data_IF_471053424203
#
_entry.id   IF_471053424203
#
_cell.length_a   1.000
_cell.length_b   1.000
_cell.length_c   1.000
_cell.angle_alpha   90.00
_cell.angle_beta   90.00
_cell.angle_gamma   90.00
#
_symmetry.space_group_name_H-M   'P 1'
#
loop_
_entity.id
_entity.type
_entity.pdbx_description
1 polymer ?
#
# COMPACT_ATOMS: atom_id res chain seq x y z
N UNK A 1 14.20 -11.74 -4.79
CA UNK A 1 13.88 -10.06 -4.52
C UNK A 1 14.50 -9.63 -3.63
N UNK A 2 14.63 -8.35 -3.71
CA UNK A 2 15.76 -7.29 -3.12
C UNK A 2 14.25 -6.78 -2.26
N UNK A 3 15.10 -6.42 -1.04
CA UNK A 3 13.75 -5.88 -0.05
C UNK A 3 14.30 -4.90 0.97
N UNK A 4 13.92 -4.03 1.72
CA UNK A 4 14.25 -3.47 2.71
C UNK A 4 13.56 -4.17 3.86
N UNK A 5 13.82 -4.71 4.83
CA UNK A 5 13.33 -5.42 6.01
C UNK A 5 14.22 -4.69 7.23
N UNK A 6 13.04 -4.68 8.08
CA UNK A 6 13.14 -3.85 9.46
C UNK A 6 13.99 -5.12 10.38
N UNK A 7 15.80 -4.38 10.66
CA UNK A 7 16.21 -5.11 11.93
C UNK A 7 16.81 -4.03 13.28
N UNK A 8 15.95 -4.72 14.22
CA UNK A 8 16.80 -3.76 15.41
C UNK A 8 15.64 -2.68 14.97
N UNK A 9 16.43 -1.09 14.90
CA UNK A 9 16.06 0.25 14.65
C UNK A 9 16.48 0.51 13.23
N UNK A 10 16.78 -0.31 12.21
CA UNK A 10 17.37 0.02 11.20
C UNK A 10 17.08 -0.75 9.78
N UNK A 11 16.80 -0.28 8.68
CA UNK A 11 16.58 -1.10 7.35
C UNK A 11 17.45 -1.45 6.70
N UNK A 12 17.63 -3.06 6.91
CA UNK A 12 18.95 -4.05 5.80
C UNK A 12 18.01 -4.49 4.86
N UNK A 13 18.82 -4.24 3.84
CA UNK A 13 18.45 -4.94 2.45
C UNK A 13 18.52 -6.77 2.66
N UNK A 14 17.45 -6.48 2.16
CA UNK A 14 17.71 -8.80 2.23
C UNK A 14 17.51 -9.35 0.79
N UNK A 15 18.04 -10.29 0.72
CA UNK A 15 17.08 -10.98 -0.81
C UNK A 15 15.94 -12.35 0.20
N UNK A 16 14.46 -11.98 -0.34
CA UNK A 16 13.57 -12.13 0.37
C UNK A 16 12.72 -13.30 -0.66
N UNK A 17 12.26 -14.72 -0.37
CA UNK A 17 11.08 -15.03 -1.66
C UNK A 17 10.25 -13.72 -2.40
N UNK A 18 10.04 -14.05 -3.66
CA UNK A 18 8.64 -13.26 -4.67
C UNK A 18 7.93 -13.85 -4.30
N UNK A 19 6.79 -12.58 -3.60
CA UNK A 19 5.42 -13.46 -3.16
C UNK A 19 4.61 -13.88 -4.44
N UNK A 20 3.75 -14.88 -4.20
CA UNK A 20 3.01 -15.54 -5.38
C UNK A 20 1.28 -14.41 -5.13
N UNK A 21 0.91 -14.24 -6.07
CA UNK A 21 -0.78 -13.70 -5.97
C UNK A 21 -1.67 -14.77 -5.65
N UNK A 22 -2.53 -14.32 -4.22
CA UNK A 22 -3.17 -15.02 -3.53
C UNK A 22 -4.98 -15.00 -4.73
N UNK A 23 -5.98 -15.47 -4.28
CA UNK A 23 -7.79 -15.42 -4.57
C UNK A 23 -7.56 -13.37 -4.82
N UNK A 24 -8.05 -12.83 -5.84
CA UNK A 24 -8.26 -11.79 -5.92
C UNK A 24 -6.98 -10.67 -5.76
N UNK A 25 -6.02 -10.91 -5.02
CA UNK A 25 -4.50 -10.11 -5.41
C UNK A 25 -3.97 -9.88 -6.91
N UNK A 26 -2.96 -8.79 -7.05
CA UNK A 26 -2.68 -8.75 -8.02
C UNK A 26 -0.86 -8.23 -7.60
N UNK A 27 0.00 -8.91 -8.21
CA UNK A 27 1.28 -8.84 -8.07
C UNK A 27 1.58 -7.72 -8.61
N UNK A 28 2.33 -6.66 -7.55
CA UNK A 28 3.37 -5.50 -8.33
C UNK A 28 4.50 -5.42 -8.30
N UNK A 29 4.93 -5.09 -9.71
CA UNK A 29 6.88 -4.82 -10.00
C UNK A 29 6.52 -3.54 -9.66
N UNK A 30 6.88 -2.84 -8.09
CA UNK A 30 7.45 -1.72 -7.88
C UNK A 30 8.24 -0.82 -8.73
N UNK A 31 8.10 0.18 -9.04
CA UNK A 31 8.87 1.27 -9.52
C UNK A 31 9.67 2.28 -8.97
N UNK A 32 8.73 2.54 -7.92
CA UNK A 32 9.33 3.24 -7.25
C UNK A 32 8.43 3.51 -5.59
N UNK A 33 9.13 3.46 -4.74
CA UNK A 33 8.55 4.03 -3.40
C UNK A 33 8.29 4.82 -2.68
N UNK A 34 7.73 5.67 -2.03
CA UNK A 34 7.73 6.93 -1.41
C UNK A 34 8.05 6.98 -0.25
N UNK A 35 8.62 8.08 0.27
CA UNK A 35 9.12 7.81 1.94
C UNK A 35 8.65 8.85 2.49
N UNK A 36 7.49 8.45 3.94
CA UNK A 36 6.72 9.15 4.23
C UNK A 36 7.34 9.46 5.73
N UNK A 37 7.09 10.01 6.90
CA UNK A 37 7.61 10.37 8.11
C UNK A 37 6.74 8.99 9.08
N UNK A 38 5.62 8.52 8.94
CA UNK A 38 4.96 7.19 9.43
C UNK A 38 6.15 5.96 9.04
N UNK A 39 6.83 5.98 8.40
CA UNK A 39 7.37 4.92 8.00
C UNK A 39 9.02 5.05 8.98
N UNK A 40 9.70 6.62 9.14
CA UNK A 40 10.46 6.24 10.23
C UNK A 40 9.73 6.17 11.64
N UNK A 41 8.31 6.80 11.82
CA UNK A 41 8.00 6.22 13.32
C UNK A 41 8.01 4.08 13.26
N UNK A 42 7.98 3.24 12.26
CA UNK A 42 7.83 2.52 12.43
C UNK A 42 8.84 1.86 12.63
N UNK A 43 10.33 2.39 11.77
CA UNK A 43 11.94 2.08 12.38
C UNK A 43 12.44 2.47 13.76
N UNK A 44 11.84 3.98 14.10
CA UNK A 44 11.70 4.28 15.40
C UNK A 44 11.16 3.17 16.89
N UNK A 45 9.96 2.31 16.64
CA UNK A 45 9.36 1.46 16.91
C UNK A 45 8.10 2.52 17.69
N UNK A 46 7.71 3.79 17.32
CA UNK A 46 7.09 4.84 18.31
C UNK A 46 5.92 4.82 18.29
N UNK A 47 5.65 4.26 17.03
CA UNK A 47 3.80 4.39 16.45
C UNK A 47 3.51 3.09 16.54
N UNK A 48 3.90 2.12 16.15
CA UNK A 48 3.37 0.70 16.19
C UNK A 48 3.83 -0.45 16.33
N UNK A 49 3.46 -1.11 17.60
CA UNK A 49 4.10 -2.35 18.27
C UNK A 49 3.86 -3.66 16.91
N UNK A 50 4.99 -2.81 16.18
CA UNK A 50 5.27 -4.65 15.72
C UNK A 50 6.32 -5.15 16.29
N UNK A 51 5.35 -6.93 16.24
CA UNK A 51 6.38 -7.66 16.97
C UNK A 51 7.65 -7.80 16.54
N UNK A 52 8.65 -7.94 17.47
CA UNK A 52 9.91 -7.91 16.59
C UNK A 52 10.56 -9.02 16.17
N UNK A 53 9.68 -10.08 15.76
CA UNK A 53 9.74 -11.30 15.31
C UNK A 53 9.40 -11.27 13.69
N UNK A 54 8.82 -9.77 12.80
CA UNK A 54 8.09 -9.22 11.89
C UNK A 54 9.15 -8.95 10.71
N UNK A 55 9.09 -10.16 10.18
CA UNK A 55 10.45 -10.04 9.18
C UNK A 55 9.97 -9.34 7.77
N UNK A 56 9.22 -8.28 7.55
CA UNK A 56 8.41 -7.77 6.50
C UNK A 56 8.80 -6.61 5.91
N UNK A 57 8.93 -6.29 4.76
CA UNK A 57 8.89 -5.22 3.94
C UNK A 57 8.64 -3.91 4.81
N UNK A 58 8.73 -2.63 5.00
CA UNK A 58 7.98 -1.77 5.18
C UNK A 58 7.55 -0.52 4.06
N UNK A 59 7.07 0.13 4.38
CA UNK A 59 6.81 1.37 3.06
C UNK A 59 5.18 1.07 2.91
N UNK A 60 4.77 2.45 2.16
CA UNK A 60 3.24 2.40 2.01
C UNK A 60 2.61 2.96 0.98
N UNK A 61 3.90 3.84 0.16
CA UNK A 61 3.03 4.60 -0.98
C UNK A 61 4.19 3.71 -1.92
N UNK A 62 3.62 3.50 -3.30
CA UNK A 62 4.23 2.86 -4.28
C UNK A 62 3.25 2.96 -5.74
N UNK A 63 4.26 3.05 -7.13
CA UNK A 63 3.99 3.42 -8.12
C UNK A 63 4.72 1.94 -8.42
N UNK A 64 3.87 1.17 -9.10
CA UNK A 64 3.86 0.38 -10.13
C UNK A 64 3.54 -0.22 -11.31
N UNK A 65 4.00 -1.41 -11.85
CA UNK A 65 2.73 -2.05 -13.05
C UNK A 65 2.42 -3.57 -12.62
N UNK A 66 1.22 -4.17 -12.71
CA UNK A 66 0.39 -5.48 -12.57
C UNK A 66 1.65 -6.62 -13.19
N UNK A 67 2.24 -6.95 -13.05
CA UNK A 67 2.91 -8.23 -13.08
C UNK A 67 2.65 -9.63 -14.00
N UNK A 68 1.69 -9.73 -12.48
CA UNK A 68 1.13 -11.32 -12.24
C UNK A 68 -0.36 -10.99 -11.64
N UNK A 69 -1.43 -11.74 -12.03
CA UNK A 69 -2.47 -11.63 -11.33
C UNK A 69 -2.94 -12.95 -10.72
N UNK A 70 -3.64 -13.35 -9.82
CA UNK A 70 -4.15 -14.35 -8.58
C UNK A 70 -5.25 -14.49 -9.58
N UNK A 71 -6.27 -15.38 -9.43
CA UNK A 71 -7.61 -15.60 -9.71
C UNK A 71 -8.77 -14.67 -9.13
N UNK A 72 -9.51 -14.55 -10.01
CA UNK A 72 -10.68 -13.34 -9.95
C UNK A 72 -10.07 -11.64 -10.17
N UNK A 73 -8.74 -11.40 -9.74
CA UNK A 73 -8.02 -10.00 -9.89
C UNK A 73 -8.03 -9.49 -11.46
N UNK A 74 -8.65 -10.44 -12.51
CA UNK A 74 -8.87 -9.33 -13.76
C UNK A 74 -9.54 -8.63 -13.83
N UNK A 75 -11.05 -8.86 -12.87
CA UNK A 75 -11.96 -7.96 -12.42
C UNK A 75 -11.77 -6.98 -12.62
N UNK A 76 -10.59 -5.93 -12.16
CA UNK A 76 -10.66 -5.14 -11.02
C UNK A 76 -9.23 -4.46 -12.00
N UNK A 77 -7.89 -4.72 -12.12
CA UNK A 77 -6.61 -4.64 -13.12
C UNK A 77 -6.72 -5.88 -14.00
N UNK A 78 -5.46 -5.13 -14.96
CA UNK A 78 -5.16 -6.35 -15.98
C UNK A 78 -3.32 -6.15 -15.65
N UNK A 79 -2.86 -7.48 -16.47
CA UNK A 79 -1.43 -7.23 -16.74
C UNK A 79 -1.28 -6.07 -17.77
N UNK A 80 0.07 -5.41 -17.43
CA UNK A 80 0.50 -4.47 -17.70
C UNK A 80 0.13 -2.99 -17.23
N UNK A 81 -0.97 -2.96 -16.47
CA UNK A 81 -1.67 -1.93 -16.04
C UNK A 81 -0.53 -0.93 -14.81
N UNK A 82 -0.47 0.21 -14.83
CA UNK A 82 0.26 0.82 -14.07
C UNK A 82 -0.36 1.66 -13.07
N UNK A 83 -0.49 1.16 -11.94
CA UNK A 83 -1.20 1.42 -10.30
C UNK A 83 -0.46 2.07 -9.47
N UNK A 84 -0.71 2.69 -8.60
CA UNK A 84 -0.50 3.17 -7.68
C UNK A 84 -1.01 2.88 -6.37
N UNK A 85 -0.79 2.56 -5.47
CA UNK A 85 -0.74 1.87 -4.38
C UNK A 85 -0.51 2.82 -3.03
N UNK A 86 -1.51 2.89 -1.89
CA UNK A 86 -1.71 3.45 -0.95
C UNK A 86 -2.01 2.56 -0.12
N UNK A 87 -0.90 2.02 0.92
CA UNK A 87 -1.50 0.93 1.88
C UNK A 87 -2.20 1.55 4.03
N UNK A 88 -1.71 2.80 3.79
CA UNK A 88 -2.30 3.00 5.10
C UNK A 88 -1.01 2.97 6.31
N UNK A 89 0.43 3.23 5.83
CA UNK A 89 1.20 3.32 7.21
C UNK A 89 1.87 1.55 6.55
N UNK A 90 1.01 0.79 7.45
CA UNK A 90 0.98 -0.65 7.98
C UNK A 90 -0.30 -1.64 7.39
N UNK A 91 -1.41 -0.98 7.52
CA UNK A 91 -2.57 -1.83 7.16
C UNK A 91 -3.85 -0.41 6.60
N UNK A 92 -3.84 -1.00 5.59
CA UNK A 92 -5.50 -0.42 5.19
C UNK A 92 -5.36 -0.54 3.70
N UNK A 93 -4.96 -1.12 2.91
CA UNK A 93 -5.14 -1.37 1.48
C UNK A 93 -6.50 -2.41 1.62
N UNK A 94 -6.82 -3.23 2.52
CA UNK A 94 -8.00 -4.08 2.55
C UNK A 94 -9.07 -3.36 3.61
N UNK A 95 -10.13 -3.61 2.87
CA UNK A 95 -11.72 -3.25 3.41
C UNK A 95 -12.60 -4.14 2.94
N UNK A 96 -13.91 -4.32 4.25
CA UNK A 96 -14.63 -5.17 4.22
C UNK A 96 -15.93 -5.02 2.86
N UNK A 97 -15.91 -3.78 3.02
CA UNK A 97 -16.97 -3.23 1.79
C UNK A 97 -18.68 -3.70 2.66
N UNK A 98 -18.67 -3.65 4.21
CA UNK A 98 -20.11 -4.37 4.89
C UNK A 98 -20.19 -3.53 6.45
N UNK A 99 -18.94 -3.20 6.90
CA UNK A 99 -19.24 -2.47 8.19
C UNK A 99 -19.29 -1.07 8.13
N UNK A 100 -20.35 -0.40 9.22
CA UNK A 100 -20.19 1.04 9.15
C UNK A 100 -19.58 1.93 8.47
N UNK A 101 -17.98 1.92 8.75
CA UNK A 101 -17.18 2.34 8.23
C UNK A 101 -16.95 2.40 6.37
N UNK A 102 -17.30 1.16 6.24
CA UNK A 102 -17.10 0.84 4.85
C UNK A 102 -18.34 1.23 4.32
N UNK A 103 -19.62 1.29 4.39
CA UNK A 103 -20.14 2.25 4.21
C UNK A 103 -21.12 3.07 4.31
N UNK A 104 -20.66 4.07 4.81
CA UNK A 104 -20.06 5.73 5.05
C UNK A 104 -18.95 6.13 3.97
N UNK A 105 -18.73 5.15 2.98
CA UNK A 105 -17.40 5.80 2.59
C UNK A 105 -15.93 5.65 3.24
N UNK A 106 -15.62 6.01 4.58
CA UNK A 106 -14.79 5.41 5.31
C UNK A 106 -13.96 4.46 5.38
N UNK A 107 -13.32 3.53 4.22
CA UNK A 107 -12.74 2.09 4.07
C UNK A 107 -11.30 2.54 4.59
N UNK A 108 -10.73 3.24 4.90
CA UNK A 108 -9.95 3.35 5.88
C UNK A 108 -10.06 3.35 7.71
N UNK A 109 -10.78 3.47 7.72
CA UNK A 109 -11.23 2.72 9.37
C UNK A 109 -12.03 1.34 9.40
N UNK A 110 -11.95 0.69 8.50
CA UNK A 110 -12.73 -0.53 8.15
C UNK A 110 -11.84 -1.58 9.51
N UNK A 111 -12.66 -2.31 10.30
CA UNK A 111 -12.53 -2.99 11.49
C UNK A 111 -11.51 -4.54 10.99
N UNK A 112 -11.78 -4.91 9.77
CA UNK A 112 -11.15 -6.01 9.53
C UNK A 112 -10.24 -6.03 8.33
N UNK A 113 -9.58 -4.77 8.32
CA UNK A 113 -8.00 -4.36 8.22
C UNK A 113 -6.68 -5.30 8.31
N UNK A 114 -6.09 -5.28 7.21
CA UNK A 114 -4.96 -6.64 7.06
C UNK A 114 -3.56 -6.12 6.87
N UNK A 115 -2.52 -6.81 8.03
CA UNK A 115 -1.44 -5.91 7.30
C UNK A 115 -1.07 -6.79 5.89
N UNK A 116 -0.04 -6.01 5.37
CA UNK A 116 0.26 -6.18 4.11
C UNK A 116 1.67 -5.69 4.03
N UNK A 117 2.62 -7.09 3.03
CA UNK A 117 3.75 -6.15 3.02
C UNK A 117 3.90 -4.93 2.17
N UNK A 118 4.80 -4.28 2.91
CA UNK A 118 5.39 -2.60 2.13
C UNK A 118 5.74 -2.35 0.97
N UNK A 119 5.91 -1.74 0.62
CA UNK A 119 6.59 -1.00 -0.84
C UNK A 119 8.00 -0.88 -0.94
N UNK A 120 8.49 -1.06 0.27
CA UNK A 120 10.19 -1.03 0.09
C UNK A 120 11.00 -2.22 -0.46
N UNK A 121 10.17 -2.75 -1.35
CA UNK A 121 10.71 -4.05 -1.96
C UNK A 121 10.46 -4.03 -3.64
N UNK A 122 11.35 -4.62 -4.41
CA UNK A 122 10.99 -5.13 -5.75
C UNK A 122 9.38 -5.37 -6.38
N UNK A 123 8.63 -6.48 -5.58
CA UNK A 123 7.50 -6.91 -6.16
C UNK A 123 6.99 -6.16 -4.54
N UNK A 124 5.30 -6.38 -4.67
CA UNK A 124 4.70 -6.48 -3.35
C UNK A 124 3.21 -7.10 -4.06
N UNK A 125 2.47 -8.11 -3.25
CA UNK A 125 1.03 -8.64 -3.82
C UNK A 125 0.17 -7.75 -2.69
N UNK A 126 -0.66 -7.18 -3.27
CA UNK A 126 -2.00 -6.36 -2.73
C UNK A 126 -3.23 -7.45 -3.12
N UNK A 127 -4.30 -7.20 -2.52
CA UNK A 127 -6.01 -7.21 -3.17
C UNK A 127 -5.93 -5.69 -4.21
N UNK A 128 -6.30 -6.82 -5.35
CA UNK A 128 -6.41 -5.79 -6.64
C UNK A 128 -7.34 -4.70 -6.72
N UNK A 129 -8.03 -5.06 -6.00
CA UNK A 129 -9.41 -4.39 -5.74
C UNK A 129 -8.72 -2.84 -4.71
N UNK A 130 -7.75 -2.85 -4.62
CA UNK A 130 -7.14 -1.71 -3.30
C UNK A 130 -6.38 -0.58 -4.37
N UNK A 131 -6.03 -0.97 -5.81
CA UNK A 131 -5.02 -0.32 -6.63
C UNK A 131 -5.65 0.60 -7.59
N UNK A 132 -5.44 1.76 -7.54
CA UNK A 132 -5.91 2.89 -8.55
C UNK A 132 -5.05 2.70 -10.00
N UNK A 133 -5.33 2.75 -11.22
CA UNK A 133 -4.49 2.86 -12.32
C UNK A 133 -3.90 4.35 -12.73
N UNK A 134 -2.94 4.16 -12.26
CA UNK A 134 -2.53 5.66 -12.53
C UNK A 134 -2.91 6.13 -14.47
N UNK A 135 -3.34 7.27 -14.73
CA UNK A 135 -3.41 7.95 -16.11
C UNK A 135 -1.82 8.04 -16.74
N UNK A 136 -1.63 7.99 -17.99
CA UNK A 136 -0.65 7.74 -18.14
C UNK A 136 0.60 9.36 -18.06
N UNK A 137 -0.26 10.39 -17.92
CA UNK A 137 0.35 12.04 -17.55
C UNK A 137 0.56 11.91 -16.39
N UNK A 138 0.47 11.00 -14.99
CA UNK A 138 0.96 11.31 -13.93
C UNK A 138 2.46 10.11 -13.82
N UNK A 139 3.19 11.47 -13.39
CA UNK A 139 4.55 10.29 -13.42
C UNK A 139 5.19 9.58 -11.69
N UNK A 140 6.02 9.18 -12.13
CA UNK A 140 6.76 8.02 -10.74
C UNK A 140 6.80 8.95 -9.18
N UNK A 141 7.30 10.56 -9.87
CA UNK A 141 7.40 10.93 -8.95
C UNK A 141 6.28 11.67 -7.65
N UNK A 142 4.68 11.67 -8.58
CA UNK A 142 3.86 11.62 -7.70
C UNK A 142 3.42 10.99 -6.60
N UNK A 143 4.43 9.55 -6.10
CA UNK A 143 3.88 8.65 -5.39
C UNK A 143 3.53 8.92 -4.12
N UNK A 144 3.82 10.51 -3.62
CA UNK A 144 3.33 10.81 -2.62
C UNK A 144 1.48 10.94 -2.46
N UNK A 145 1.25 10.77 -3.45
CA UNK A 145 -0.20 11.14 -3.62
C UNK A 145 -1.39 9.81 -3.32
N UNK A 146 -0.64 8.97 -3.08
CA UNK A 146 -0.69 7.56 -2.12
C UNK A 146 -0.93 7.64 -0.75
N UNK A 147 -0.63 8.68 -0.39
CA UNK A 147 -0.48 8.94 1.09
C UNK A 147 -0.62 11.06 1.63
N UNK A 148 0.20 11.29 1.72
CA UNK A 148 0.78 13.03 1.87
C UNK A 148 -0.64 13.41 0.72
N UNK A 149 -0.82 13.28 -0.47
CA UNK A 149 -1.25 13.52 -1.32
C UNK A 149 -2.65 13.60 -1.19
N UNK A 150 -3.60 12.55 -0.83
CA UNK A 150 -4.77 11.87 -0.67
C UNK A 150 -4.85 11.80 0.78
N UNK A 151 -4.72 12.29 1.63
CA UNK A 151 -4.72 12.54 3.33
C UNK A 151 -5.09 13.95 2.88
N UNK A 152 -4.40 15.03 2.39
CA UNK A 152 -4.14 16.32 2.58
C UNK A 152 -5.60 16.51 1.25
N UNK A 153 -6.50 15.76 0.34
CA UNK A 153 -6.71 15.91 -0.69
C UNK A 153 -8.56 15.83 0.20
N UNK A 154 -8.65 14.83 1.13
CA UNK A 154 -9.46 14.64 1.81
C UNK A 154 -9.82 15.07 3.13
N UNK A 155 -8.92 15.87 3.55
CA UNK A 155 -9.37 16.92 4.87
C UNK A 155 -9.32 18.19 4.14
N UNK A 156 -9.26 19.04 2.88
CA UNK A 156 -9.65 20.01 2.44
C UNK A 156 -11.46 19.38 1.74
N UNK A 157 -11.85 18.66 1.18
CA UNK A 157 -12.96 18.55 0.58
C UNK A 157 -13.70 18.01 1.66
N UNK A 158 -13.41 17.46 2.87
CA UNK A 158 -14.69 16.81 4.01
C UNK A 158 -15.04 18.50 4.53
N UNK A 159 -13.66 19.39 5.14
CA UNK A 159 -14.00 20.53 5.22
C UNK A 159 -14.92 21.64 4.17
N UNK A 160 -15.12 21.46 3.01
CA UNK A 160 -15.72 22.45 1.88
C UNK A 160 -17.08 21.79 1.94
N UNK A 161 -17.43 20.48 2.72
CA UNK A 161 -19.19 20.18 2.60
C UNK A 161 -19.68 20.32 4.27
N UNK A 162 -18.92 20.97 4.55
CA UNK A 162 -19.30 21.66 6.27
C UNK A 162 -19.97 22.95 5.52
N UNK A 163 -19.84 23.27 4.51
CA UNK A 163 -20.70 24.75 4.32
C UNK A 163 -21.83 24.61 3.53
#
# INVERSE_FOLDING_TARGET
MRAAILSGDKLVIKEVPKPAPGYEEALIKLTVAGVCHSDVHIVKRDWWKLPSSVEIPIGHEGIGTVEELGPGADKFVQKGDRVILGLGGFAGAYWCGACEYCLSGRPRLCRLQRPLSGTYAEYVSVWAKALVKLPAEVSNNEVSLACGGLTTYSAIKSCSNMV
#
